data_IF_742572387660
#
_entry.id   IF_742572387660
#
_cell.length_a   1.000
_cell.length_b   1.000
_cell.length_c   1.000
_cell.angle_alpha   90.00
_cell.angle_beta   90.00
_cell.angle_gamma   90.00
#
_symmetry.space_group_name_H-M   'P 1'
#
loop_
_entity.id
_entity.type
_entity.pdbx_description
1 polymer ?
#
# COMPACT_ATOMS: atom_id res chain seq x y z
N UNK A 1 9.08 32.43 11.75
CA UNK A 1 7.87 32.92 12.20
C UNK A 1 6.62 31.36 12.39
N UNK A 2 6.15 31.29 13.19
CA UNK A 2 5.49 30.40 13.97
C UNK A 2 3.46 30.32 14.33
N UNK A 3 3.35 29.75 14.45
CA UNK A 3 1.59 29.07 14.81
C UNK A 3 1.29 30.33 15.50
N UNK A 4 1.84 29.92 16.34
CA UNK A 4 1.75 30.47 18.04
C UNK A 4 1.48 31.66 17.88
N UNK A 5 2.10 32.98 17.20
CA UNK A 5 2.17 34.03 17.13
C UNK A 5 1.41 34.87 15.65
N UNK A 6 1.28 33.98 15.10
CA UNK A 6 0.61 34.72 13.42
C UNK A 6 -0.70 34.19 13.01
N UNK A 7 -0.73 33.10 13.88
CA UNK A 7 -2.03 32.73 13.91
C UNK A 7 -3.09 32.23 15.16
N UNK A 8 -2.82 33.05 16.00
CA UNK A 8 -3.39 33.03 17.39
C UNK A 8 -4.79 33.10 17.48
N UNK A 9 -5.57 33.45 16.30
CA UNK A 9 -6.92 33.26 16.42
C UNK A 9 -7.30 32.52 15.52
N UNK A 10 -6.48 31.56 14.92
CA UNK A 10 -7.14 30.03 13.89
C UNK A 10 -7.04 28.82 14.28
N UNK A 11 -7.79 28.86 15.62
CA UNK A 11 -7.95 27.22 16.16
C UNK A 11 -8.43 26.64 15.02
N UNK A 12 -9.44 26.67 15.07
CA UNK A 12 -10.69 25.65 13.79
C UNK A 12 -9.64 25.49 12.87
N UNK A 13 -9.15 26.23 12.15
CA UNK A 13 -8.20 26.03 11.15
C UNK A 13 -6.93 25.26 11.13
N UNK A 14 -5.85 25.45 12.16
CA UNK A 14 -5.28 24.58 12.91
C UNK A 14 -5.69 23.25 12.97
N UNK A 15 -7.10 22.85 13.78
CA UNK A 15 -7.63 21.96 14.35
C UNK A 15 -7.98 20.93 12.97
N UNK A 16 -8.53 21.72 11.42
CA UNK A 16 -8.51 20.63 10.75
C UNK A 16 -7.59 20.70 9.83
N UNK A 17 -6.81 21.33 9.64
CA UNK A 17 -5.36 21.02 9.01
C UNK A 17 -4.34 20.26 9.51
N UNK A 18 -4.68 19.87 10.97
CA UNK A 18 -3.74 18.90 11.36
C UNK A 18 -4.20 17.26 11.30
N UNK A 19 -5.78 17.61 11.28
CA UNK A 19 -6.50 16.35 10.84
C UNK A 19 -6.51 16.00 9.45
N UNK A 20 -6.80 16.90 8.93
CA UNK A 20 -6.16 16.69 7.15
C UNK A 20 -4.91 16.10 7.07
N UNK A 21 -3.79 16.43 7.29
CA UNK A 21 -2.46 15.54 7.37
C UNK A 21 -2.58 14.41 7.67
N UNK A 22 -2.94 14.25 8.99
CA UNK A 22 -3.17 12.77 9.55
C UNK A 22 -4.10 11.86 8.43
N UNK A 23 -5.08 12.05 8.08
CA UNK A 23 -5.65 11.83 6.77
C UNK A 23 -5.26 11.26 5.78
N UNK A 24 -4.14 12.47 5.10
CA UNK A 24 -3.05 11.82 3.96
C UNK A 24 -2.48 11.14 4.58
N UNK A 25 -1.55 11.06 5.77
CA UNK A 25 -0.85 9.86 6.19
C UNK A 25 -1.50 8.77 6.19
N UNK A 26 -2.63 8.17 6.62
CA UNK A 26 -3.87 7.37 6.74
C UNK A 26 -3.77 6.57 5.40
N UNK A 27 -3.96 7.95 4.32
CA UNK A 27 -4.21 7.32 3.16
C UNK A 27 -2.85 6.84 2.09
N UNK A 28 -2.07 7.30 2.55
CA UNK A 28 -0.30 7.06 1.97
C UNK A 28 -0.15 5.79 2.48
N UNK A 29 -0.37 5.34 3.81
CA UNK A 29 -0.67 3.83 4.40
C UNK A 29 -1.26 2.87 3.67
N UNK A 30 -2.27 3.48 3.40
CA UNK A 30 -3.33 2.51 2.04
C UNK A 30 -2.78 2.09 1.35
N UNK A 31 -2.06 3.29 0.46
CA UNK A 31 -1.72 3.64 -1.19
C UNK A 31 -0.73 2.24 -1.39
N UNK A 32 0.53 2.27 -0.44
CA UNK A 32 1.68 1.69 0.07
C UNK A 32 1.00 0.13 0.29
N UNK A 33 0.06 -0.19 1.45
CA UNK A 33 -0.72 -1.56 1.33
C UNK A 33 -0.89 -2.41 0.25
N UNK A 34 -1.75 -1.68 -1.09
CA UNK A 34 -2.65 -1.74 -2.32
C UNK A 34 -1.22 -2.06 -2.76
N UNK A 35 -0.22 -1.87 -2.65
CA UNK A 35 1.06 -1.51 -3.38
C UNK A 35 1.45 -3.10 -3.55
N UNK A 36 1.58 -3.55 -1.78
CA UNK A 36 2.05 -4.52 -1.09
C UNK A 36 1.39 -5.88 -2.30
N UNK A 37 0.28 -5.82 -1.95
CA UNK A 37 -0.49 -7.06 -2.36
C UNK A 37 -0.54 -6.86 -3.94
N UNK A 38 -0.12 -5.42 -4.87
CA UNK A 38 -0.23 -6.17 -6.44
C UNK A 38 1.27 -6.59 -6.48
N UNK A 39 2.45 -6.66 -5.74
CA UNK A 39 3.79 -6.70 -5.51
C UNK A 39 3.18 -8.66 -5.32
N UNK A 40 2.72 -9.04 -4.55
CA UNK A 40 2.56 -10.42 -3.91
C UNK A 40 1.80 -11.27 -4.67
N UNK A 41 0.93 -10.46 -5.70
CA UNK A 41 -0.09 -10.89 -6.50
C UNK A 41 1.02 -11.68 -7.89
N UNK A 42 1.92 -10.23 -8.20
CA UNK A 42 2.79 -10.01 -9.33
C UNK A 42 3.25 -11.57 -8.96
N UNK A 43 4.12 -11.92 -8.05
CA UNK A 43 4.87 -12.98 -7.89
C UNK A 43 4.56 -14.23 -7.50
N UNK A 44 3.15 -14.59 -7.13
CA UNK A 44 2.51 -15.31 -6.92
C UNK A 44 1.70 -16.16 -8.22
N UNK A 45 1.71 -15.30 -9.07
CA UNK A 45 1.63 -15.74 -10.85
C UNK A 45 2.53 -15.70 -11.25
N UNK A 46 3.92 -15.36 -11.04
CA UNK A 46 5.14 -15.83 -11.80
C UNK A 46 5.80 -17.35 -11.06
N UNK A 47 5.28 -17.52 -9.86
CA UNK A 47 5.57 -18.63 -9.12
C UNK A 47 4.41 -20.19 -9.62
N UNK A 48 3.89 -19.50 -9.98
CA UNK A 48 2.75 -20.45 -10.55
C UNK A 48 2.76 -20.77 -11.75
N UNK A 49 3.11 -19.38 -12.84
CA UNK A 49 3.98 -19.91 -14.05
C UNK A 49 5.06 -20.72 -14.14
N UNK A 50 5.68 -20.66 -13.30
CA UNK A 50 7.48 -21.93 -13.43
C UNK A 50 6.78 -22.82 -12.78
N UNK A 51 5.90 -23.29 -12.12
CA UNK A 51 5.21 -24.53 -11.44
C UNK A 51 4.56 -25.19 -12.68
N UNK A 52 3.97 -24.62 -13.40
CA UNK A 52 3.38 -25.08 -14.49
C UNK A 52 3.89 -25.41 -15.73
N UNK A 53 5.48 -25.12 -15.80
CA UNK A 53 6.40 -25.45 -16.86
C UNK A 53 7.33 -26.17 -16.21
N UNK A 54 7.17 -26.64 -15.13
CA UNK A 54 8.11 -27.13 -15.00
C UNK A 54 8.47 -28.88 -15.08
N UNK A 55 9.53 -29.43 -16.02
CA UNK A 55 9.82 -30.76 -16.42
C UNK A 55 9.00 -31.83 -15.26
N UNK A 56 7.85 -32.62 -15.79
CA UNK A 56 7.67 -33.43 -15.19
C UNK A 56 8.58 -34.73 -14.93
N UNK A 57 9.10 -35.45 -13.79
CA UNK A 57 9.67 -36.57 -13.95
C UNK A 57 10.02 -37.42 -14.76
N UNK A 58 8.54 -37.76 -15.68
CA UNK A 58 8.30 -39.16 -16.54
C UNK A 58 9.22 -38.93 -17.77
N UNK A 59 9.40 -37.26 -18.31
CA UNK A 59 10.44 -36.96 -19.42
C UNK A 59 11.65 -36.32 -19.06
N UNK A 60 12.24 -36.89 -18.00
CA UNK A 60 13.88 -36.99 -17.28
C UNK A 60 14.97 -37.11 -18.83
N UNK A 61 14.36 -38.50 -19.25
CA UNK A 61 15.53 -38.47 -20.30
C UNK A 61 15.13 -37.40 -21.40
N UNK A 62 14.28 -36.46 -21.45
CA UNK A 62 14.80 -35.57 -22.56
C UNK A 62 15.34 -34.15 -22.00
N UNK A 63 15.51 -34.15 -20.73
CA UNK A 63 15.99 -33.22 -19.97
C UNK A 63 17.61 -33.44 -20.03
N UNK A 64 18.04 -33.85 -20.96
CA UNK A 64 19.82 -34.26 -20.94
C UNK A 64 20.33 -33.17 -22.24
N UNK A 65 19.31 -33.13 -22.70
CA UNK A 65 19.54 -31.93 -24.01
C UNK A 65 19.88 -30.39 -23.11
N UNK A 66 20.75 -29.72 -23.79
CA UNK A 66 21.37 -28.43 -23.57
C UNK A 66 20.07 -27.68 -23.74
N UNK A 67 19.29 -27.58 -24.64
CA UNK A 67 18.36 -26.66 -24.31
C UNK A 67 17.30 -26.83 -23.60
N UNK A 68 16.95 -28.23 -23.19
CA UNK A 68 16.58 -28.58 -21.84
C UNK A 68 16.73 -28.10 -20.52
N UNK A 69 18.21 -28.40 -20.43
CA UNK A 69 18.68 -27.87 -19.22
C UNK A 69 18.54 -25.91 -18.97
N UNK A 70 19.04 -25.52 -20.23
CA UNK A 70 19.01 -24.17 -20.66
C UNK A 70 17.70 -23.69 -20.00
N UNK A 71 16.90 -24.36 -20.51
CA UNK A 71 14.86 -23.86 -20.33
C UNK A 71 14.94 -23.80 -18.72
N UNK A 72 15.26 -24.74 -17.79
CA UNK A 72 15.14 -25.36 -16.69
C UNK A 72 15.42 -24.64 -15.30
N UNK A 73 17.05 -24.00 -15.92
CA UNK A 73 17.88 -23.19 -15.26
C UNK A 73 17.13 -21.89 -15.60
N UNK A 74 16.57 -21.01 -17.09
CA UNK A 74 15.80 -20.05 -16.93
C UNK A 74 14.26 -20.44 -16.22
N UNK A 75 13.87 -21.46 -15.68
CA UNK A 75 12.34 -21.30 -14.82
C UNK A 75 12.98 -21.13 -13.16
N UNK A 76 14.70 -21.73 -12.78
CA UNK A 76 14.74 -21.49 -11.70
C UNK A 76 14.75 -20.12 -11.61
N UNK A 77 15.63 -19.12 -12.18
CA UNK A 77 15.57 -17.56 -12.06
C UNK A 77 14.71 -16.93 -12.16
N UNK A 78 13.75 -17.43 -13.29
CA UNK A 78 11.97 -16.68 -12.75
C UNK A 78 11.58 -16.99 -11.27
N UNK A 79 12.07 -17.81 -11.13
CA UNK A 79 11.27 -18.22 -9.79
C UNK A 79 11.92 -17.34 -8.36
N UNK A 80 12.95 -17.10 -8.89
CA UNK A 80 14.51 -16.19 -7.70
C UNK A 80 13.51 -15.18 -7.66
N UNK A 81 13.49 -14.18 -9.62
CA UNK A 81 12.68 -12.59 -9.55
C UNK A 81 11.13 -12.58 -8.97
N UNK A 82 10.69 -14.06 -8.99
CA UNK A 82 9.13 -13.80 -8.11
C UNK A 82 9.68 -13.51 -6.46
N UNK A 83 10.57 -14.59 -5.86
CA UNK A 83 10.87 -14.11 -4.19
C UNK A 83 11.31 -12.62 -4.07
N UNK A 84 12.19 -11.94 -5.44
CA UNK A 84 12.69 -10.10 -4.90
C UNK A 84 11.13 -9.62 -4.98
N UNK A 85 10.19 -9.72 -5.89
CA UNK A 85 8.89 -9.23 -5.63
C UNK A 85 8.12 -9.80 -4.36
N UNK A 86 8.42 -10.78 -3.79
CA UNK A 86 7.47 -11.06 -2.23
C UNK A 86 8.95 -10.19 -1.38
N UNK A 87 9.81 -9.45 -1.25
CA UNK A 87 10.49 -9.25 -0.84
C UNK A 87 10.44 -7.80 -0.64
N UNK A 88 10.38 -7.62 -1.78
CA UNK A 88 9.67 -5.87 -1.64
C UNK A 88 8.46 -5.82 -1.35
N UNK A 89 7.78 -6.65 -0.98
CA UNK A 89 6.19 -6.35 -0.26
C UNK A 89 6.17 -6.57 1.18
N UNK A 90 7.61 -7.69 1.72
CA UNK A 90 7.40 -7.95 2.87
C UNK A 90 8.34 -6.53 3.15
N UNK A 91 9.26 -6.07 2.91
CA UNK A 91 10.01 -5.15 3.69
C UNK A 91 9.30 -3.67 3.13
N UNK A 92 8.22 -3.46 2.41
CA UNK A 92 7.30 -2.48 2.47
C UNK A 92 6.13 -2.19 3.63
N UNK A 93 6.29 -4.05 4.06
CA UNK A 93 5.10 -3.59 5.22
C UNK A 93 5.52 -3.78 6.42
N UNK A 94 6.80 -4.41 6.64
CA UNK A 94 7.24 -4.18 8.11
C UNK A 94 7.92 -3.39 8.41
N UNK A 95 8.72 -1.88 7.12
CA UNK A 95 9.43 -1.21 7.73
C UNK A 95 8.46 0.45 6.87
N UNK A 96 8.12 0.23 6.28
CA UNK A 96 7.20 1.71 5.92
C UNK A 96 5.80 1.45 6.48
N UNK A 97 4.84 0.61 6.50
CA UNK A 97 3.11 0.30 6.86
C UNK A 97 3.38 0.56 7.83
N UNK A 98 3.91 -0.31 8.90
CA UNK A 98 4.41 -0.58 9.91
C UNK A 98 4.68 0.84 11.21
N UNK A 99 5.88 1.54 10.68
CA UNK A 99 6.32 2.79 10.82
C UNK A 99 5.21 3.75 10.92
N UNK A 100 4.36 3.89 9.67
CA UNK A 100 3.47 5.15 9.34
C UNK A 100 2.30 4.59 10.25
N UNK A 101 1.72 3.48 10.43
CA UNK A 101 0.70 3.07 11.54
C UNK A 101 1.08 3.19 12.81
N UNK A 102 1.96 3.53 13.36
CA UNK A 102 3.08 4.00 14.92
C UNK A 102 2.90 5.43 14.86
N UNK A 103 3.53 6.10 13.48
CA UNK A 103 3.26 7.92 13.68
C UNK A 103 1.50 8.20 13.27
N UNK A 104 0.81 7.33 13.02
CA UNK A 104 -0.53 7.64 12.93
C UNK A 104 -1.55 7.74 14.37
N UNK A 105 -0.67 6.64 14.58
CA UNK A 105 -1.35 6.67 16.37
C UNK A 105 -0.94 7.93 17.41
N UNK A 106 0.71 7.57 17.08
CA UNK A 106 1.53 8.83 17.96
C UNK A 106 1.21 10.20 17.96
N UNK A 107 0.99 10.37 16.75
CA UNK A 107 0.19 11.87 15.96
C UNK A 107 -0.95 12.27 16.49
N UNK A 108 -1.77 11.09 16.46
CA UNK A 108 -3.47 11.65 16.92
C UNK A 108 -3.07 11.32 18.59
N UNK A 109 -2.56 10.83 19.08
CA UNK A 109 -2.75 10.76 20.55
C UNK A 109 -2.28 12.39 21.13
N UNK A 110 -1.17 12.62 20.38
CA UNK A 110 -0.27 14.17 20.57
C UNK A 110 -1.26 15.10 20.54
N UNK A 111 -1.94 15.19 19.32
CA UNK A 111 -2.87 15.96 19.00
C UNK A 111 -4.16 16.04 19.59
N UNK A 112 -4.99 15.06 20.07
CA UNK A 112 -5.73 15.34 20.91
C UNK A 112 -5.46 15.85 22.39
N UNK A 113 -4.85 15.62 22.93
CA UNK A 113 -3.79 16.13 24.56
C UNK A 113 -3.98 17.45 24.23
N UNK A 114 -3.11 18.25 23.06
CA UNK A 114 -3.00 19.73 22.77
C UNK A 114 -4.45 20.04 22.67
N UNK A 115 -5.29 19.52 21.64
CA UNK A 115 -6.87 20.23 21.51
C UNK A 115 -7.48 20.11 23.03
N UNK A 116 -7.81 19.10 23.89
CA UNK A 116 -7.83 19.31 25.02
C UNK A 116 -7.32 19.80 26.13
N UNK A 117 -6.21 20.64 25.94
CA UNK A 117 -5.49 22.06 26.57
C UNK A 117 -5.88 23.02 26.08
N UNK A 118 -6.16 23.06 24.88
CA UNK A 118 -6.59 24.54 24.27
C UNK A 118 -8.09 24.47 24.59
N UNK A 119 -8.67 24.07 24.83
CA UNK A 119 -10.27 23.51 24.92
C UNK A 119 -10.54 23.88 26.75
N UNK A 120 -9.46 23.51 27.78
CA UNK A 120 -9.59 23.89 28.95
C UNK A 120 -8.76 25.49 28.74
N UNK A 121 -8.08 25.77 28.43
CA UNK A 121 -7.88 26.86 28.46
C UNK A 121 -8.39 28.66 27.98
N UNK A 122 -9.33 28.24 26.51
CA UNK A 122 -10.63 28.69 26.04
C UNK A 122 -11.96 28.45 27.15
N UNK A 123 -11.81 27.71 27.83
CA UNK A 123 -12.70 27.62 29.04
C UNK A 123 -12.54 28.27 29.95
N UNK A 124 -11.15 28.54 30.70
CA UNK A 124 -10.63 29.11 32.00
C UNK A 124 -11.07 30.55 31.73
N UNK A 125 -10.34 30.87 30.50
CA UNK A 125 -10.79 32.63 29.81
C UNK A 125 -11.90 33.16 30.21
N UNK A 126 -13.10 32.36 29.64
CA UNK A 126 -14.36 32.35 29.08
C UNK A 126 -15.60 32.23 30.86
N UNK A 127 -15.04 31.31 31.37
CA UNK A 127 -15.52 31.87 32.72
C UNK A 127 -15.18 32.76 33.15
N UNK A 128 -13.76 33.16 33.47
CA UNK A 128 -13.30 34.36 34.14
C UNK A 128 -14.19 35.60 33.43
N UNK A 129 -14.01 35.72 32.39
CA UNK A 129 -14.84 37.26 31.46
C UNK A 129 -16.62 36.58 32.13
N UNK A 130 -16.88 36.18 32.19
CA UNK A 130 -18.27 35.69 32.57
C UNK A 130 -18.80 36.62 33.84
N UNK A 131 -17.55 35.91 34.94
CA UNK A 131 -17.54 36.43 36.24
C UNK A 131 -17.25 37.98 36.27
N UNK A 132 -16.23 38.77 35.74
CA UNK A 132 -16.04 40.04 35.26
C UNK A 132 -17.45 40.63 35.20
N UNK A 133 -18.44 40.40 33.88
CA UNK A 133 -19.25 40.88 33.60
C UNK A 133 -20.45 40.73 34.84
N UNK A 134 -20.12 39.61 35.29
CA UNK A 134 -21.16 39.88 36.63
C UNK A 134 -20.66 40.75 37.62
N UNK A 135 -19.78 40.65 38.02
CA UNK A 135 -19.53 41.69 38.48
C UNK A 135 -19.48 43.31 38.09
N UNK A 136 -18.99 43.58 37.07
CA UNK A 136 -19.70 44.64 36.40
C UNK A 136 -21.21 44.79 36.66
N UNK A 137 -22.26 44.14 36.39
CA UNK A 137 -23.74 44.70 36.28
C UNK A 137 -23.89 44.70 37.72
N UNK A 138 -23.63 43.92 38.77
CA UNK A 138 -23.57 44.26 40.01
C UNK A 138 -23.36 45.58 40.59
N UNK A 139 -22.46 46.44 40.17
CA UNK A 139 -21.51 47.30 40.38
C UNK A 139 -22.37 48.50 39.84
N UNK A 140 -22.50 48.14 38.40
CA UNK A 140 -23.45 49.08 38.10
C UNK A 140 -24.98 49.69 38.06
N UNK A 141 -25.76 48.28 38.82
CA UNK A 141 -26.88 48.29 39.71
C UNK A 141 -26.93 49.21 40.87
N UNK A 142 -25.70 48.63 41.99
CA UNK A 142 -25.22 49.11 43.19
C UNK A 142 -25.26 50.80 43.18
N UNK A 143 -24.46 51.01 42.01
CA UNK A 143 -24.39 52.23 42.01
C UNK A 143 -25.21 53.22 41.47
N UNK A 144 -26.84 52.52 40.82
CA UNK A 144 -27.70 52.95 40.21
C UNK A 144 -28.51 53.21 41.43
N UNK A 145 -28.69 52.42 42.73
CA UNK A 145 -29.45 52.04 43.91
C UNK A 145 -28.55 53.27 45.21
N UNK A 146 -27.42 53.33 45.04
CA UNK A 146 -26.41 54.28 45.73
C UNK A 146 -27.09 55.96 45.49
N UNK A 147 -27.06 56.45 44.16
CA UNK A 147 -27.53 57.51 43.51
C UNK A 147 -28.97 57.70 43.90
N UNK A 148 -30.02 57.02 43.74
CA UNK A 148 -31.48 56.63 44.24
C UNK A 148 -31.40 57.50 45.22
N UNK A 149 -30.89 56.67 46.52
CA UNK A 149 -30.95 56.94 47.65
C UNK A 149 -30.02 58.19 48.62
N UNK A 150 -29.34 58.47 47.45
CA UNK A 150 -28.62 60.16 47.51
C UNK A 150 -29.56 61.32 47.20
N UNK A 151 -29.97 60.60 46.37
CA UNK A 151 -31.61 61.73 45.75
C UNK A 151 -32.46 62.11 46.83
N UNK A 152 -32.95 60.70 47.33
CA UNK A 152 -34.01 60.67 48.27
C UNK A 152 -33.83 61.23 49.45
N UNK A 153 -32.39 60.79 49.97
CA UNK A 153 -31.82 61.48 51.34
C UNK A 153 -31.73 63.04 51.19
N UNK A 154 -31.39 63.88 49.81
CA UNK A 154 -31.33 65.08 50.35
C UNK A 154 -32.81 65.77 49.74
N UNK A 155 -33.58 65.14 48.94
CA UNK A 155 -35.68 65.29 48.95
C UNK A 155 -35.45 65.67 50.67
N UNK A 156 -35.43 64.34 51.00
CA UNK A 156 -35.89 64.36 52.63
C UNK A 156 -35.49 65.60 53.13
N UNK A 157 -33.91 65.59 53.68
CA UNK A 157 -33.51 66.87 54.33
C UNK A 157 -33.57 68.50 53.91
N UNK A 158 -34.23 68.17 52.79
CA UNK A 158 -35.08 69.49 52.51
C UNK A 158 -36.15 69.58 52.90
N UNK A 159 -37.10 68.76 52.81
CA UNK A 159 -38.59 69.04 52.92
C UNK A 159 -38.85 69.69 54.77
N UNK A 160 -39.24 70.70 54.66
CA UNK A 160 -39.54 70.82 56.25
C UNK A 160 -40.76 70.37 56.68
N UNK A 161 -41.51 69.42 56.04
CA UNK A 161 -42.39 68.85 56.83
C UNK A 161 -42.29 67.60 57.58
N UNK A 162 -41.10 66.80 56.81
CA UNK A 162 -40.32 65.64 57.57
C UNK A 162 -40.04 65.34 59.13
N UNK A 163 -40.23 64.70 59.76
CA UNK A 163 -39.92 64.05 60.91
C UNK A 163 -38.42 64.32 61.03
N UNK A 164 -37.76 64.57 61.75
CA UNK A 164 -36.19 64.08 61.93
C UNK A 164 -35.82 62.85 61.59
N UNK A 165 -36.89 61.84 62.27
CA UNK A 165 -36.81 60.53 62.71
C UNK A 165 -36.80 59.70 61.01
N UNK A 166 -37.76 60.38 60.26
CA UNK A 166 -37.88 60.02 58.63
C UNK A 166 -36.70 60.75 58.22
N UNK A 167 -35.82 61.96 58.28
CA UNK A 167 -35.05 62.22 57.67
C UNK A 167 -33.40 61.45 57.99
N UNK A 168 -33.52 60.65 59.52
CA UNK A 168 -32.57 60.09 59.59
C UNK A 168 -32.53 58.68 59.18
N UNK A 169 -33.84 57.91 58.88
CA UNK A 169 -33.55 56.60 58.10
C UNK A 169 -33.43 56.81 56.78
N UNK A 170 -33.93 58.09 56.03
CA UNK A 170 -32.84 58.11 54.85
C UNK A 170 -31.65 58.39 54.53
N UNK A 171 -30.92 59.23 55.83
CA UNK A 171 -30.01 58.97 55.86
C UNK A 171 -29.00 57.83 56.02
N UNK A 172 -29.53 57.11 57.24
CA UNK A 172 -29.10 55.45 57.25
C UNK A 172 -29.47 54.97 56.14
N UNK A 173 -30.23 54.73 55.12
CA UNK A 173 -30.57 54.18 53.79
C UNK A 173 -29.26 54.78 52.98
N UNK A 174 -28.85 55.90 52.70
CA UNK A 174 -28.49 55.79 52.05
C UNK A 174 -26.96 55.54 52.24
N UNK A 175 -26.36 55.68 53.61
CA UNK A 175 -25.20 55.09 54.20
C UNK A 175 -24.88 53.53 53.58
N UNK A 176 -25.96 52.65 54.25
CA UNK A 176 -26.07 51.78 53.79
C UNK A 176 -25.82 50.97 51.68
N UNK A 177 -26.40 51.84 51.07
CA UNK A 177 -26.53 51.85 49.84
C UNK A 177 -25.04 51.74 49.35
N UNK A 178 -24.56 53.35 49.58
CA UNK A 178 -23.67 53.68 49.89
C UNK A 178 -22.23 52.59 49.70
N UNK A 179 -22.21 51.77 51.06
CA UNK A 179 -21.25 50.99 51.94
C UNK A 179 -21.44 49.91 50.62
N UNK A 180 -22.83 49.64 50.15
CA UNK A 180 -22.74 47.91 49.35
C UNK A 180 -22.35 48.56 47.82
N UNK A 181 -22.33 49.73 47.40
CA UNK A 181 -21.78 50.17 46.26
C UNK A 181 -20.04 50.35 46.30
N UNK A 182 -19.34 50.35 47.12
CA UNK A 182 -18.13 50.73 47.28
C UNK A 182 -17.59 49.45 47.20
N UNK A 183 -18.09 48.32 48.11
CA UNK A 183 -18.35 46.41 47.73
C UNK A 183 -18.30 46.21 46.68
N UNK A 184 -19.41 46.33 45.73
CA UNK A 184 -19.42 46.19 44.65
C UNK A 184 -18.18 46.73 43.47
N UNK A 185 -18.18 48.01 43.81
CA UNK A 185 -16.54 48.28 43.02
C UNK A 185 -15.54 47.92 43.04
N UNK A 186 -15.16 47.23 44.60
CA UNK A 186 -13.85 46.67 45.00
C UNK A 186 -13.78 45.34 44.32
N UNK A 187 -15.10 44.25 44.37
CA UNK A 187 -15.27 43.18 43.55
C UNK A 187 -15.05 43.19 41.91
N UNK A 188 -15.54 44.59 41.63
CA UNK A 188 -15.16 44.50 40.21
C UNK A 188 -13.73 44.73 40.00
N UNK A 189 -13.30 45.72 40.27
CA UNK A 189 -11.79 45.87 40.08
C UNK A 189 -10.88 44.84 40.25
N UNK A 190 -11.60 43.81 41.37
CA UNK A 190 -10.51 42.68 41.80
C UNK A 190 -11.00 41.39 40.53
N UNK A 191 -11.88 41.52 40.04
CA UNK A 191 -12.25 40.55 38.83
C UNK A 191 -11.81 41.36 37.60
N UNK A 192 -11.77 42.56 37.81
CA UNK A 192 -11.10 43.18 36.32
C UNK A 192 -9.50 42.95 36.21
N UNK A 193 -9.15 43.09 37.35
CA UNK A 193 -7.33 42.51 37.86
C UNK A 193 -7.05 41.02 36.73
N UNK A 194 -7.95 40.19 37.81
CA UNK A 194 -8.15 38.74 37.63
C UNK A 194 -7.87 38.26 36.10
N UNK A 195 -8.96 39.16 35.47
CA UNK A 195 -9.27 38.90 34.26
C UNK A 195 -7.87 39.11 32.93
N UNK A 196 -7.58 40.46 33.56
CA UNK A 196 -6.65 41.06 32.50
C UNK A 196 -5.22 40.55 32.82
N UNK A 197 -4.89 39.84 33.83
CA UNK A 197 -4.01 38.71 33.77
C UNK A 197 -4.18 37.50 33.34
N UNK A 198 -5.02 36.43 33.41
CA UNK A 198 -5.30 35.51 32.68
C UNK A 198 -5.42 35.53 31.19
N UNK A 199 -6.30 37.07 31.00
CA UNK A 199 -5.69 36.97 29.75
C UNK A 199 -4.65 37.51 28.79
N UNK A 200 -3.49 38.12 29.56
CA UNK A 200 -2.30 38.39 29.27
C UNK A 200 -1.65 37.07 29.00
N UNK A 201 -2.03 36.02 30.22
CA UNK A 201 -1.29 34.47 30.14
C UNK A 201 -1.86 33.64 28.53
N UNK A 202 -3.29 33.89 28.65
CA UNK A 202 -4.09 33.02 27.60
C UNK A 202 -3.27 33.53 26.30
N UNK A 203 -3.17 34.66 25.66
CA UNK A 203 -3.20 35.22 24.37
C UNK A 203 -1.45 35.19 24.34
N UNK A 204 -0.73 35.52 25.58
CA UNK A 204 0.98 35.70 25.31
C UNK A 204 1.98 34.08 25.38
N UNK A 205 0.90 33.25 25.93
CA UNK A 205 1.58 32.21 26.48
C UNK A 205 0.94 30.82 26.46
N UNK A 206 -0.18 30.89 26.75
CA UNK A 206 -0.76 29.33 27.00
C UNK A 206 -1.40 28.82 25.05
N UNK A 207 -2.34 29.73 24.81
CA UNK A 207 -2.35 29.55 23.17
C UNK A 207 -1.17 29.29 22.26
N UNK A 208 -0.62 30.49 22.45
CA UNK A 208 0.63 30.19 21.29
C UNK A 208 1.30 29.06 21.77
N UNK A 209 1.63 28.83 22.85
CA UNK A 209 2.86 27.47 23.24
C UNK A 209 1.73 26.05 22.15
N UNK A 210 0.36 25.73 22.76
CA UNK A 210 -0.04 25.03 22.26
C UNK A 210 0.07 24.54 20.77
N UNK A 211 0.08 26.32 20.11
CA UNK A 211 0.17 25.92 18.44
C UNK A 211 1.19 25.80 18.12
N UNK A 212 2.41 26.41 19.04
CA UNK A 212 3.62 26.01 18.51
C UNK A 212 3.84 24.36 18.38
N UNK A 213 3.43 23.58 19.59
CA UNK A 213 3.41 22.34 19.76
C UNK A 213 2.26 21.74 18.50
N UNK A 214 1.45 22.16 18.21
CA UNK A 214 0.89 21.41 17.12
C UNK A 214 1.29 22.14 15.44
N UNK A 215 2.13 22.99 15.49
CA UNK A 215 3.37 22.98 14.59
C UNK A 215 4.33 22.32 14.29
N UNK A 216 4.29 21.71 15.46
CA UNK A 216 6.18 20.67 15.61
C UNK A 216 5.59 19.51 15.18
N UNK A 217 4.09 19.30 15.68
CA UNK A 217 3.73 18.10 15.28
C UNK A 217 3.30 17.86 13.82
N UNK A 218 2.92 18.75 13.09
CA UNK A 218 2.81 19.04 11.92
C UNK A 218 4.17 18.88 10.82
N UNK A 219 4.91 19.74 11.16
CA UNK A 219 6.12 19.71 10.77
C UNK A 219 6.92 17.96 10.86
N UNK A 220 6.76 17.58 12.19
CA UNK A 220 7.07 15.81 12.27
C UNK A 220 6.09 15.07 11.85
N UNK A 221 5.41 15.06 11.44
CA UNK A 221 4.03 14.54 9.81
C UNK A 221 5.20 14.79 8.86
N UNK A 222 4.99 15.61 8.44
CA UNK A 222 5.30 16.35 6.88
C UNK A 222 7.28 15.30 6.71
N UNK A 223 8.19 15.39 8.12
CA UNK A 223 9.03 15.14 7.66
C UNK A 223 9.00 13.48 7.71
N UNK A 224 8.34 13.15 8.00
CA UNK A 224 8.01 11.71 8.11
C UNK A 224 7.55 11.37 6.90
N UNK A 225 6.86 11.62 6.27
CA UNK A 225 6.03 11.17 4.80
C UNK A 225 7.08 11.38 4.05
N UNK A 226 7.90 12.52 3.80
CA UNK A 226 9.34 12.62 3.20
C UNK A 226 10.11 11.26 2.89
N UNK A 227 10.49 11.18 4.15
CA UNK A 227 11.16 9.93 4.15
C UNK A 227 10.84 8.69 4.01
N UNK A 228 9.14 8.52 4.43
CA UNK A 228 8.70 7.14 3.87
C UNK A 228 8.62 7.40 2.85
N UNK A 229 8.12 8.23 1.55
CA UNK A 229 8.30 7.78 0.59
C UNK A 229 10.02 7.64 -0.16
N UNK A 230 10.58 8.38 0.18
CA UNK A 230 11.68 7.98 -0.13
C UNK A 230 12.27 6.46 0.02
N UNK A 231 12.23 5.87 1.54
CA UNK A 231 12.66 4.86 2.13
C UNK A 231 11.60 3.59 1.31
N UNK A 232 10.73 3.96 1.00
CA UNK A 232 9.60 3.13 0.09
C UNK A 232 10.40 2.56 -1.80
N UNK A 233 10.95 3.68 -2.29
CA UNK A 233 11.80 3.78 -3.46
C UNK A 233 13.09 3.06 -3.17
N UNK A 234 13.83 3.10 -2.09
CA UNK A 234 14.95 2.40 -1.39
C UNK A 234 14.68 1.21 -1.50
N UNK A 235 13.18 0.60 -1.32
CA UNK A 235 13.34 -1.18 -0.56
C UNK A 235 13.34 -1.79 -2.45
N UNK A 236 12.80 -0.78 -3.44
CA UNK A 236 12.62 -1.55 -4.35
C UNK A 236 14.38 -1.46 -5.14
N UNK A 237 15.07 -0.15 -5.06
CA UNK A 237 16.27 -0.22 -5.36
C UNK A 237 17.01 -1.43 -4.94
N UNK A 238 17.03 -2.00 -3.64
CA UNK A 238 17.79 -2.83 -3.28
C UNK A 238 17.69 -4.26 -3.88
N UNK A 239 16.82 -4.28 -4.68
CA UNK A 239 16.42 -5.56 -5.13
C UNK A 239 17.01 -6.00 -6.24
N UNK A 240 17.40 -4.34 -7.17
CA UNK A 240 17.85 -4.52 -8.46
C UNK A 240 19.68 -5.30 -8.77
N UNK A 241 20.04 -5.58 -7.67
CA UNK A 241 21.17 -6.36 -7.95
C UNK A 241 21.17 -7.54 -8.10
N UNK A 242 20.21 -8.53 -7.39
CA UNK A 242 19.73 -9.91 -7.51
C UNK A 242 18.77 -10.19 -8.47
N UNK A 243 17.77 -9.05 -9.24
CA UNK A 243 17.37 -9.15 -10.07
C UNK A 243 18.30 -8.85 -11.65
N UNK A 244 19.05 -8.32 -11.23
CA UNK A 244 20.29 -8.12 -12.54
C UNK A 244 20.92 -9.57 -12.99
N UNK A 245 21.49 -10.11 -11.47
CA UNK A 245 21.73 -11.44 -11.44
C UNK A 245 21.29 -12.47 -11.60
N UNK A 246 19.95 -12.37 -11.83
CA UNK A 246 18.59 -13.42 -12.09
C UNK A 246 18.74 -13.15 -13.48
N UNK A 247 18.69 -12.35 -13.96
CA UNK A 247 18.51 -11.30 -16.10
C UNK A 247 19.95 -12.22 -16.27
N UNK A 248 21.17 -12.08 -15.85
CA UNK A 248 22.52 -12.68 -16.02
C UNK A 248 22.16 -14.28 -15.94
N UNK A 249 21.80 -14.67 -15.19
CA UNK A 249 21.49 -16.21 -15.15
C UNK A 249 20.66 -16.92 -16.43
N UNK A 250 19.85 -15.74 -16.91
CA UNK A 250 19.20 -16.61 -17.87
C UNK A 250 19.77 -16.44 -19.32
N UNK A 251 20.29 -15.42 -19.71
CA UNK A 251 21.53 -15.35 -20.78
C UNK A 251 22.39 -16.33 -20.81
N UNK A 252 23.16 -16.38 -19.52
CA UNK A 252 24.01 -17.43 -19.39
C UNK A 252 23.90 -18.91 -19.64
N UNK A 253 22.54 -19.12 -18.88
CA UNK A 253 21.72 -20.69 -19.30
C UNK A 253 21.67 -20.77 -20.89
N UNK A 254 21.06 -19.58 -21.73
CA UNK A 254 20.72 -19.54 -23.18
C UNK A 254 22.12 -20.07 -23.97
N UNK A 255 23.52 -18.98 -23.63
CA UNK A 255 24.43 -19.22 -23.79
C UNK A 255 24.97 -20.72 -23.59
N UNK A 256 24.79 -21.37 -23.14
CA UNK A 256 25.25 -22.91 -22.43
C UNK A 256 24.50 -24.24 -23.36
N UNK A 257 23.34 -23.77 -24.61
CA UNK A 257 22.81 -24.24 -25.61
C UNK A 257 24.03 -24.58 -26.46
N UNK A 258 24.42 -25.89 -26.80
CA UNK A 258 24.95 -26.35 -27.52
C UNK A 258 24.41 -27.52 -28.57
N UNK A 259 24.49 -27.07 -29.71
CA UNK A 259 23.97 -27.99 -31.36
C UNK A 259 24.78 -29.30 -31.16
N UNK A 260 26.05 -29.15 -31.38
CA UNK A 260 27.07 -30.25 -31.81
C UNK A 260 27.02 -31.37 -30.86
N UNK A 261 26.78 -30.86 -29.03
CA UNK A 261 26.31 -31.79 -28.14
C UNK A 261 25.22 -32.45 -28.07
N UNK A 262 24.34 -31.78 -28.69
CA UNK A 262 22.83 -32.39 -28.45
C UNK A 262 22.64 -33.21 -29.69
N UNK A 263 22.86 -33.05 -31.17
CA UNK A 263 23.11 -34.24 -31.88
C UNK A 263 23.53 -34.92 -31.68
N UNK A 264 24.71 -34.97 -31.40
CA UNK A 264 25.80 -36.20 -31.12
C UNK A 264 24.85 -37.08 -29.80
N UNK A 265 24.54 -36.54 -29.09
CA UNK A 265 23.65 -37.02 -27.80
C UNK A 265 22.01 -38.03 -28.48
N UNK A 266 21.75 -37.20 -29.46
CA UNK A 266 20.47 -37.98 -30.52
C UNK A 266 21.33 -39.00 -31.11
N UNK A 267 22.34 -39.03 -31.69
CA UNK A 267 23.11 -40.28 -32.50
C UNK A 267 23.23 -41.23 -31.22
N UNK A 268 24.10 -41.19 -30.01
CA UNK A 268 24.06 -42.28 -29.11
C UNK A 268 22.99 -42.68 -28.60
N UNK A 269 21.86 -42.31 -28.25
CA UNK A 269 20.66 -42.75 -28.45
C UNK A 269 19.42 -43.57 -29.45
N UNK A 270 20.06 -43.09 -30.64
CA UNK A 270 19.17 -43.96 -31.42
C UNK A 270 19.79 -45.06 -32.31
N UNK A 271 21.47 -44.59 -32.14
CA UNK A 271 21.82 -45.87 -33.33
C UNK A 271 21.86 -46.66 -32.97
N UNK A 272 21.06 -47.49 -34.10
CA UNK A 272 20.96 -49.17 -34.26
C UNK A 272 22.03 -49.91 -34.26
N UNK A 273 23.03 -50.10 -34.60
CA UNK A 273 24.61 -50.36 -35.22
C UNK A 273 23.91 -50.92 -36.33
N UNK A 274 22.74 -50.99 -36.49
CA UNK A 274 22.44 -51.69 -38.14
C UNK A 274 23.37 -50.66 -39.11
N UNK A 275 24.25 -51.29 -40.23
CA UNK A 275 24.52 -51.28 -41.36
C UNK A 275 23.61 -50.54 -42.43
N UNK A 276 23.74 -49.66 -43.36
CA UNK A 276 22.65 -50.10 -44.53
C UNK A 276 23.34 -51.49 -44.98
N UNK A 277 22.12 -51.64 -45.96
CA UNK A 277 21.77 -52.99 -46.49
C UNK A 277 22.87 -52.90 -47.73
N UNK A 278 23.61 -54.15 -47.96
CA UNK A 278 24.80 -54.05 -49.35
C UNK A 278 23.99 -54.54 -50.56
N UNK A 279 24.66 -54.41 -51.36
CA UNK A 279 23.41 -54.83 -52.89
C UNK A 279 22.91 -56.01 -52.70
N UNK A 280 22.23 -56.63 -53.48
CA UNK A 280 21.38 -57.99 -53.89
C UNK A 280 21.89 -58.69 -54.79
N UNK A 281 22.49 -59.89 -54.13
CA UNK A 281 23.62 -60.81 -54.39
C UNK A 281 22.66 -61.49 -55.63
N UNK A 282 23.08 -61.82 -56.77
CA UNK A 282 22.76 -62.51 -58.18
C UNK A 282 22.39 -63.75 -57.86
N UNK A 283 21.26 -63.84 -58.18
CA UNK A 283 20.67 -65.36 -57.90
C UNK A 283 21.00 -66.48 -59.18
N UNK A 284 21.71 -66.58 -59.45
CA UNK A 284 22.41 -68.09 -60.67
C UNK A 284 21.31 -69.31 -60.53
N UNK A 285 20.13 -69.26 -60.64
CA UNK A 285 19.36 -70.07 -61.16
C UNK A 285 19.93 -72.00 -61.87
N UNK A 286 20.37 -71.45 -62.69
CA UNK A 286 21.31 -72.65 -63.46
C UNK A 286 22.15 -74.41 -62.35
N UNK A 287 22.44 -73.68 -61.11
CA UNK A 287 23.07 -74.01 -60.49
C UNK A 287 22.13 -74.81 -59.71
N UNK A 288 20.81 -75.00 -59.53
CA UNK A 288 20.19 -76.17 -58.77
C UNK A 288 20.27 -76.04 -57.33
N UNK A 289 20.80 -74.38 -56.73
CA UNK A 289 20.76 -74.63 -54.96
C UNK A 289 19.23 -73.82 -55.25
N UNK A 290 18.59 -73.66 -53.58
CA UNK A 290 17.74 -72.94 -52.91
C UNK A 290 17.87 -71.60 -53.37
N UNK A 291 16.78 -70.64 -53.81
CA UNK A 291 16.55 -69.83 -54.14
C UNK A 291 16.49 -68.34 -52.49
N UNK A 292 17.99 -67.89 -52.40
CA UNK A 292 18.00 -67.01 -51.13
C UNK A 292 17.28 -65.82 -50.98
N UNK A 293 16.43 -66.04 -50.02
CA UNK A 293 14.99 -64.94 -49.97
C UNK A 293 15.29 -63.21 -49.71
N UNK A 294 14.69 -62.66 -50.56
CA UNK A 294 15.30 -60.91 -50.67
C UNK A 294 14.62 -60.29 -49.28
N UNK A 295 15.86 -59.87 -48.05
CA UNK A 295 15.31 -59.89 -46.51
C UNK A 295 15.21 -58.13 -46.82
N UNK A 296 13.92 -57.62 -47.05
CA UNK A 296 14.13 -55.94 -47.37
C UNK A 296 14.29 -55.09 -45.81
N UNK A 297 15.51 -54.13 -45.77
CA UNK A 297 15.51 -53.75 -44.64
C UNK A 297 15.00 -52.63 -43.79
N UNK A 298 14.02 -52.80 -43.05
CA UNK A 298 13.28 -52.27 -41.97
C UNK A 298 11.79 -52.56 -41.42
N UNK A 299 12.15 -53.99 -42.19
CA UNK A 299 10.44 -54.99 -41.55
C UNK A 299 10.51 -55.47 -40.15
N UNK A 300 10.32 -54.32 -38.93
CA UNK A 300 10.02 -54.75 -37.93
C UNK A 300 9.36 -56.12 -37.47
N UNK A 301 10.06 -57.44 -37.14
CA UNK A 301 8.72 -59.03 -37.20
C UNK A 301 8.97 -59.45 -38.10
N UNK A 302 10.22 -60.25 -38.15
CA UNK A 302 9.88 -61.86 -38.32
C UNK A 302 11.42 -62.86 -37.79
N UNK A 303 10.93 -63.52 -37.43
CA UNK A 303 11.39 -64.47 -36.08
C UNK A 303 10.99 -65.07 -37.43
N UNK A 304 12.51 -65.70 -38.44
CA UNK A 304 12.22 -67.23 -38.68
C UNK A 304 13.05 -68.03 -38.11
N UNK A 305 12.68 -69.40 -37.35
CA UNK A 305 13.36 -70.14 -37.05
C UNK A 305 14.26 -70.87 -37.75
N UNK A 306 14.95 -71.49 -37.59
CA UNK A 306 15.78 -73.05 -37.32
C UNK A 306 17.31 -73.23 -36.80
N UNK A 307 17.09 -74.62 -35.62
CA UNK A 307 17.62 -74.68 -35.28
C UNK A 307 19.23 -74.67 -35.11
N UNK A 308 19.87 -75.16 -34.31
CA UNK A 308 19.94 -75.85 -32.86
C UNK A 308 21.27 -75.31 -31.87
N UNK A 309 20.21 -75.23 -30.70
CA UNK A 309 21.24 -74.79 -29.65
C UNK A 309 21.00 -74.18 -28.54
N UNK A 310 20.25 -74.22 -27.40
CA UNK A 310 20.68 -73.82 -25.92
C UNK A 310 21.07 -72.70 -25.52
N UNK A 311 20.61 -71.43 -25.05
CA UNK A 311 20.49 -71.36 -23.36
C UNK A 311 19.60 -70.28 -23.13
N UNK A 312 18.50 -70.29 -22.85
CA UNK A 312 17.16 -69.23 -21.89
C UNK A 312 18.07 -68.07 -21.24
N UNK A 313 17.31 -66.73 -21.79
CA UNK A 313 16.89 -66.11 -20.64
C UNK A 313 15.76 -65.10 -21.16
N UNK A 314 14.77 -64.90 -20.04
CA UNK A 314 13.31 -64.45 -20.22
C UNK A 314 13.75 -63.28 -20.81
N UNK A 315 12.55 -62.21 -22.00
CA UNK A 315 12.49 -61.20 -21.89
C UNK A 315 10.84 -60.79 -21.49
N UNK A 316 10.77 -59.68 -20.38
CA UNK A 316 9.27 -58.97 -20.62
C UNK A 316 9.42 -57.93 -21.30
N UNK A 317 8.66 -57.75 -22.40
CA UNK A 317 8.04 -56.18 -22.50
C UNK A 317 6.83 -56.66 -22.98
N UNK A 318 5.73 -56.58 -22.14
CA UNK A 318 4.43 -56.99 -22.43
C UNK A 318 3.56 -56.08 -23.56
N UNK A 319 3.07 -55.98 -24.22
CA UNK A 319 2.42 -55.90 -25.57
C UNK A 319 0.66 -56.25 -24.78
N UNK A 320 -0.09 -55.11 -24.66
CA UNK A 320 -1.49 -55.03 -24.25
C UNK A 320 -2.18 -54.84 -25.58
N UNK A 321 -2.92 -55.96 -25.70
CA UNK A 321 -4.29 -55.72 -26.82
C UNK A 321 -5.36 -55.38 -26.02
N UNK A 322 -5.90 -54.09 -26.32
CA UNK A 322 -7.69 -54.00 -25.71
C UNK A 322 -8.55 -53.89 -27.30
N UNK A 323 -9.54 -55.16 -26.76
CA UNK A 323 -10.93 -54.76 -27.86
C UNK A 323 -11.78 -54.63 -26.29
N UNK A 324 -12.78 -53.96 -26.22
CA UNK A 324 -14.09 -53.42 -27.55
C UNK A 324 -14.64 -52.39 -27.03
N UNK A 325 -14.96 -51.49 -27.79
CA UNK A 325 -16.54 -51.45 -27.99
C UNK A 325 -16.77 -50.17 -27.20
N UNK A 326 -16.83 -48.80 -28.04
CA UNK A 326 -18.35 -48.04 -28.68
C UNK A 326 -18.57 -46.96 -30.06
N UNK A 327 -18.70 -47.57 -31.04
CA UNK A 327 -18.89 -46.54 -31.93
C UNK A 327 -20.29 -45.34 -31.76
N UNK A 328 -20.48 -44.00 -31.67
CA UNK A 328 -21.62 -43.21 -32.48
C UNK A 328 -20.86 -42.20 -33.54
N UNK A 329 -20.99 -42.33 -34.41
CA UNK A 329 -21.03 -41.52 -35.61
C UNK A 329 -21.09 -39.57 -34.82
N UNK A 330 -20.65 -38.87 -36.05
CA UNK A 330 -21.03 -37.99 -37.13
C UNK A 330 -19.95 -36.96 -37.53
N UNK A 331 -19.40 -37.26 -39.34
CA UNK A 331 -19.40 -36.63 -40.31
C UNK A 331 -18.76 -35.34 -40.37
N UNK A 332 -17.60 -34.89 -40.79
CA UNK A 332 -17.17 -33.95 -42.19
C UNK A 332 -16.80 -32.92 -41.61
N UNK A 333 -16.29 -32.35 -42.42
CA UNK A 333 -15.57 -31.75 -43.69
C UNK A 333 -14.61 -31.34 -43.73
N UNK A 334 -13.66 -31.37 -44.70
CA UNK A 334 -12.37 -30.46 -45.03
C UNK A 334 -12.69 -28.83 -44.97
N UNK A 335 -11.28 -28.24 -44.42
CA UNK A 335 -11.35 -26.94 -45.81
C UNK A 335 -9.73 -26.48 -45.55
N UNK A 336 -8.57 -26.05 -45.84
CA UNK A 336 -7.75 -25.75 -46.07
C UNK A 336 -7.74 -24.16 -47.48
N UNK A 337 -7.01 -23.31 -46.76
CA UNK A 337 -6.90 -22.17 -47.70
C UNK A 337 -8.13 -21.38 -47.70
N UNK A 338 -7.87 -20.04 -46.99
CA UNK A 338 -7.60 -18.41 -47.85
C UNK A 338 -8.11 -17.34 -46.82
N UNK A 339 -6.88 -16.33 -46.77
CA UNK A 339 -6.98 -14.82 -46.95
C UNK A 339 -6.88 -14.20 -45.35
N UNK A 340 -6.21 -13.40 -44.98
CA UNK A 340 -6.62 -11.49 -45.29
C UNK A 340 -8.06 -11.29 -44.16
N UNK A 341 -7.87 -10.84 -43.14
CA UNK A 341 -8.13 -9.29 -42.65
C UNK A 341 -7.81 -8.79 -41.62
N UNK A 342 -6.72 -8.25 -41.47
CA UNK A 342 -6.43 -7.56 -40.40
C UNK A 342 -5.67 -5.83 -40.72
N UNK A 343 -7.09 -4.96 -41.38
CA UNK A 343 -7.23 -3.58 -41.57
C UNK A 343 -8.45 -3.49 -40.92
N UNK A 344 -8.53 -2.40 -39.82
CA UNK A 344 -9.13 -1.63 -39.46
C UNK A 344 -9.89 -1.70 -37.50
N UNK A 345 -8.79 -0.74 -37.46
CA UNK A 345 -9.55 0.20 -36.27
C UNK A 345 -7.93 0.57 -34.98
N UNK A 346 -7.42 1.54 -35.51
CA UNK A 346 -6.38 2.59 -35.11
C UNK A 346 -6.43 4.01 -36.03
N UNK A 347 -7.51 5.01 -36.09
CA UNK A 347 -7.10 5.80 -36.47
C UNK A 347 -7.82 6.93 -36.90
N UNK A 348 -7.81 8.00 -35.31
CA UNK A 348 -8.62 8.64 -34.74
C UNK A 348 -8.01 9.52 -33.67
N UNK A 349 -6.96 9.60 -33.13
CA UNK A 349 -6.98 11.03 -32.30
C UNK A 349 -5.21 11.37 -33.15
N UNK A 350 -5.89 12.46 -34.14
CA UNK A 350 -4.74 13.53 -34.51
C UNK A 350 -5.54 14.62 -35.20
N UNK A 351 -5.97 15.74 -34.53
CA UNK A 351 -6.29 16.92 -34.63
C UNK A 351 -6.90 17.37 -33.15
N UNK A 352 -6.52 18.57 -32.54
CA UNK A 352 -6.73 19.73 -31.84
C UNK A 352 -5.42 20.66 -31.16
N UNK A 353 -4.96 21.18 -31.79
CA UNK A 353 -4.21 22.44 -31.83
C UNK A 353 -4.63 23.56 -32.97
N UNK A 354 -5.66 24.33 -32.69
CA UNK A 354 -5.59 25.59 -33.07
C UNK A 354 -7.50 26.39 -33.02
N UNK A 355 -6.79 27.40 -32.65
CA UNK A 355 -7.82 28.62 -32.12
C UNK A 355 -8.78 28.77 -31.32
N UNK A 356 -8.99 29.85 -30.51
CA UNK A 356 -8.89 30.94 -30.38
C UNK A 356 -8.45 31.73 -29.23
N UNK A 357 -7.90 32.31 -29.16
CA UNK A 357 -8.52 34.36 -29.21
C UNK A 357 -8.86 34.49 -27.78
#
# INVERSE_FOLDING_TARGET
MSWGTELWDQYDNLSFHTQKGIDFLERYGHFIRDRCLIEMEYAGKLRRLVKNYQPKKKEEEEYQYSTCKAFKAMLCEVNDLAGQHEVIAENLQSDVIREINYLVKDIKEERKKLLQDSAKYVAMINNQVASLERSRKNYEKAFKEAERALDNFQRADADLNLSRAEVEKQRMNMAIKNQHCEESKNEYANQLQKTNELQSQHYKALMPEVFRQLQELDEKRIRNVRHFMAHSADVERNVFPIINKCLDGIINAANQVNEKQDTILVIERYKSGFEPPGDFPFDDLSRGGESTPLVLPGSGNTYVSSGVGAHRSESMTVKGTMSAGKLKKRVGLFAIFSSNKLMDVCSSVKNNLSSSG
#
